data_IF_390079487834
#
_entry.id   IF_390079487834
#
_cell.length_a   1.000
_cell.length_b   1.000
_cell.length_c   1.000
_cell.angle_alpha   90.00
_cell.angle_beta   90.00
_cell.angle_gamma   90.00
#
_symmetry.space_group_name_H-M   'P 1'
#
loop_
_entity.id
_entity.type
_entity.pdbx_description
1 polymer ?
#
# COMPACT_ATOMS: atom_id res chain seq x y z
N UNK A 1 7.13 13.67 1.31
CA UNK A 1 8.16 13.55 3.10
C UNK A 1 7.94 12.30 3.61
N UNK A 2 6.86 12.20 4.39
CA UNK A 2 6.77 10.65 5.03
C UNK A 2 6.65 9.43 4.11
N UNK A 3 6.32 8.99 3.20
CA UNK A 3 6.44 7.85 2.07
C UNK A 3 7.46 7.61 2.04
N UNK A 4 8.28 9.35 1.33
CA UNK A 4 10.05 8.75 0.96
C UNK A 4 10.76 8.81 2.41
N UNK A 5 10.66 9.35 3.66
CA UNK A 5 11.40 8.65 4.99
C UNK A 5 10.70 7.05 5.02
N UNK A 6 9.51 6.80 5.11
CA UNK A 6 9.23 4.87 5.01
C UNK A 6 10.18 4.36 4.34
N UNK A 7 10.26 4.60 3.05
CA UNK A 7 11.59 4.21 1.93
C UNK A 7 12.77 3.77 2.40
N UNK A 8 13.48 4.90 3.13
CA UNK A 8 15.02 4.59 4.11
C UNK A 8 14.47 3.54 4.74
N UNK A 9 13.68 3.00 4.92
CA UNK A 9 13.89 1.66 6.27
C UNK A 9 13.41 0.80 5.27
N UNK A 10 13.16 0.30 3.86
CA UNK A 10 13.44 -1.00 3.35
C UNK A 10 13.98 -0.81 2.27
N UNK A 11 14.72 0.38 1.64
CA UNK A 11 16.11 -0.02 1.13
C UNK A 11 17.47 -0.18 2.50
N UNK A 12 17.45 -0.40 4.21
CA UNK A 12 17.89 -0.53 5.30
C UNK A 12 17.92 -2.02 5.06
N UNK A 13 16.83 -2.86 4.66
CA UNK A 13 16.59 -3.96 4.45
C UNK A 13 17.34 -4.82 2.75
N UNK A 14 17.51 -3.68 1.88
CA UNK A 14 18.38 -3.86 0.59
C UNK A 14 17.21 -3.84 -0.09
N UNK A 15 15.73 -3.57 -0.43
CA UNK A 15 14.85 -3.16 -1.18
C UNK A 15 15.35 -2.05 -2.14
N UNK A 16 15.19 -2.42 -3.52
CA UNK A 16 14.91 -1.38 -4.48
C UNK A 16 13.59 -0.94 -4.31
N UNK A 17 13.64 1.09 -4.39
CA UNK A 17 12.69 1.86 -3.91
C UNK A 17 12.37 2.68 -5.04
N UNK A 18 11.31 2.72 -5.28
CA UNK A 18 10.28 3.91 -6.17
C UNK A 18 9.08 4.60 -5.55
N UNK A 19 8.96 5.82 -5.80
CA UNK A 19 7.88 6.59 -5.19
C UNK A 19 7.14 7.27 -6.69
N UNK A 20 5.79 6.64 -6.65
CA UNK A 20 5.00 6.84 -7.66
C UNK A 20 3.93 7.70 -6.93
N UNK A 21 4.40 9.53 -7.83
CA UNK A 21 3.97 10.75 -7.22
C UNK A 21 2.30 10.54 -8.01
N UNK A 22 1.67 10.73 -7.68
CA UNK A 22 0.38 10.93 -8.58
C UNK A 22 0.12 11.83 -9.20
N UNK A 23 0.91 13.27 -8.79
CA UNK A 23 1.15 14.39 -9.44
C UNK A 23 1.70 14.04 -10.72
N UNK A 24 2.09 13.18 -10.84
CA UNK A 24 3.06 12.93 -12.28
C UNK A 24 2.30 11.75 -12.96
N UNK A 25 0.80 11.56 -13.00
CA UNK A 25 0.10 10.86 -13.62
C UNK A 25 -1.30 11.53 -13.88
N UNK A 26 -1.75 11.86 -15.17
CA UNK A 26 -2.80 12.82 -15.63
C UNK A 26 -4.08 11.68 -15.08
N UNK A 27 -4.31 10.84 -14.43
CA UNK A 27 -5.05 9.74 -14.13
C UNK A 27 -6.67 10.38 -14.35
N UNK A 28 -7.44 9.49 -15.57
CA UNK A 28 -9.01 10.15 -15.47
C UNK A 28 -9.30 9.69 -14.12
N UNK A 29 -10.82 10.23 -13.69
CA UNK A 29 -11.80 9.40 -13.06
C UNK A 29 -12.42 7.80 -14.05
N UNK A 30 -13.01 7.10 -12.99
CA UNK A 30 -13.16 5.71 -13.26
C UNK A 30 -14.00 5.71 -13.94
N UNK A 31 -14.36 5.24 -15.49
CA UNK A 31 -15.52 4.85 -16.37
C UNK A 31 -14.97 6.27 -17.50
N UNK A 32 -14.10 6.79 -17.12
CA UNK A 32 -13.40 8.24 -18.18
C UNK A 32 -12.22 7.95 -19.02
N UNK A 33 -12.10 6.50 -19.27
CA UNK A 33 -10.83 6.18 -19.47
C UNK A 33 -10.77 6.16 -21.26
N UNK A 34 -11.88 6.74 -21.71
CA UNK A 34 -12.41 6.70 -23.22
C UNK A 34 -11.45 7.51 -24.50
N UNK A 35 -10.45 8.12 -24.05
CA UNK A 35 -9.83 8.98 -24.52
C UNK A 35 -8.29 8.52 -24.76
N UNK A 36 -7.56 8.71 -25.83
CA UNK A 36 -6.36 7.54 -25.71
C UNK A 36 -5.50 8.26 -25.05
N UNK A 37 -5.18 9.60 -24.24
CA UNK A 37 -4.08 10.10 -23.77
C UNK A 37 -4.79 9.78 -22.03
N UNK A 38 -5.89 9.51 -21.97
CA UNK A 38 -6.29 9.09 -20.02
C UNK A 38 -5.33 7.30 -20.26
N UNK A 39 -6.18 6.50 -21.99
CA UNK A 39 -5.93 5.29 -21.65
C UNK A 39 -4.30 4.75 -21.54
N UNK A 40 -3.56 5.77 -21.87
CA UNK A 40 -1.83 5.76 -21.72
C UNK A 40 -1.56 5.84 -20.56
N UNK A 41 -2.07 7.17 -19.62
CA UNK A 41 -1.90 7.32 -18.47
C UNK A 41 -2.46 6.36 -17.85
N UNK A 42 -3.29 5.80 -17.31
CA UNK A 42 -3.68 4.70 -16.80
C UNK A 42 -2.59 3.01 -17.01
N UNK A 43 -2.46 2.65 -18.13
CA UNK A 43 -1.56 1.91 -18.54
C UNK A 43 -0.04 1.76 -17.56
N UNK A 44 0.26 3.18 -18.24
CA UNK A 44 1.54 3.42 -17.06
C UNK A 44 1.82 3.31 -15.65
N UNK A 45 0.22 3.89 -14.98
CA UNK A 45 0.17 3.92 -13.60
C UNK A 45 0.27 2.46 -13.47
N UNK A 46 0.01 1.26 -14.13
CA UNK A 46 -0.74 0.31 -13.81
C UNK A 46 0.98 -0.77 -14.02
N UNK A 47 1.56 -0.32 -15.17
CA UNK A 47 3.04 -1.14 -15.47
C UNK A 47 3.68 -0.69 -14.31
N UNK A 48 3.64 0.81 -14.11
CA UNK A 48 4.84 1.22 -12.38
C UNK A 48 4.40 0.41 -11.41
N UNK A 49 3.10 0.32 -10.98
CA UNK A 49 2.92 -0.71 -9.67
C UNK A 49 2.63 -2.11 -9.95
N UNK A 50 3.18 -2.39 -11.33
CA UNK A 50 3.16 -4.46 -11.12
C UNK A 50 4.38 -5.32 -10.31
N UNK A 51 5.43 -3.85 -10.88
CA UNK A 51 6.79 -4.43 -10.87
C UNK A 51 7.09 -4.62 -9.03
N UNK A 52 5.89 -3.39 -8.48
CA UNK A 52 6.13 -4.00 -6.97
C UNK A 52 5.92 -5.20 -6.15
N UNK A 53 7.09 -5.79 -5.27
CA UNK A 53 6.95 -6.60 -4.17
C UNK A 53 6.24 -6.42 -2.81
N UNK A 54 6.24 -5.26 -3.20
CA UNK A 54 5.67 -5.05 -1.46
C UNK A 54 5.18 -3.28 -1.91
N UNK A 55 3.91 -2.50 -1.17
CA UNK A 55 3.73 -0.94 -1.71
C UNK A 55 3.42 -0.22 -0.12
N UNK A 56 3.77 0.89 -0.54
CA UNK A 56 3.69 1.93 0.88
C UNK A 56 2.43 2.76 0.26
N UNK A 57 1.20 3.30 0.84
CA UNK A 57 0.37 4.03 0.98
C UNK A 57 0.19 5.08 1.78
N UNK A 58 0.34 6.13 1.44
CA UNK A 58 0.51 7.80 1.95
C UNK A 58 -0.25 8.36 1.64
N UNK A 59 -1.30 9.06 2.25
CA UNK A 59 -2.45 9.72 2.33
C UNK A 59 -2.25 10.86 3.34
N UNK A 60 -3.03 12.27 2.84
CA UNK A 60 -3.32 13.14 4.02
C UNK A 60 -4.88 12.78 4.27
N UNK A 61 -5.32 12.87 5.83
CA UNK A 61 -6.61 13.19 5.78
C UNK A 61 -7.56 14.13 5.30
N UNK A 62 -8.26 14.03 4.96
CA UNK A 62 -9.04 15.26 4.24
C UNK A 62 -10.40 14.41 4.28
N UNK A 63 -11.09 15.70 5.44
CA UNK A 63 -12.63 15.49 5.49
C UNK A 63 -12.48 14.48 5.88
N UNK A 64 -12.04 13.64 7.59
CA UNK A 64 -12.02 12.65 8.15
C UNK A 64 -11.57 10.81 6.79
N UNK A 65 -11.07 11.38 5.80
CA UNK A 65 -11.10 10.38 5.00
C UNK A 65 -9.44 10.00 3.81
N UNK A 66 -9.46 9.40 3.09
CA UNK A 66 -8.12 9.46 2.26
C UNK A 66 -8.53 10.12 1.31
N UNK A 67 -7.53 11.04 0.63
CA UNK A 67 -7.41 11.80 -0.30
C UNK A 67 -8.67 11.52 -1.55
N UNK A 68 -8.86 12.33 -2.44
CA UNK A 68 -9.93 12.14 -3.60
C UNK A 68 -8.75 11.31 -4.29
N UNK A 69 -7.66 11.86 -4.67
CA UNK A 69 -6.49 11.46 -5.80
C UNK A 69 -6.27 10.35 -5.48
N UNK A 70 -5.83 9.93 -4.05
CA UNK A 70 -5.51 8.62 -4.01
C UNK A 70 -6.37 7.48 -4.26
N UNK A 71 -7.62 7.78 -3.82
CA UNK A 71 -9.01 6.53 -4.33
C UNK A 71 -9.08 6.68 -5.51
N UNK A 72 -9.46 7.99 -6.22
CA UNK A 72 -8.97 7.72 -7.52
C UNK A 72 -8.10 6.17 -8.23
N UNK A 73 -6.92 6.99 -8.18
CA UNK A 73 -5.80 5.72 -8.45
C UNK A 73 -5.87 4.59 -7.95
N UNK A 74 -6.75 3.93 -6.78
CA UNK A 74 -7.08 3.22 -6.58
C UNK A 74 -7.92 2.32 -7.01
N UNK A 75 -9.14 3.02 -7.42
CA UNK A 75 -10.27 2.31 -8.12
C UNK A 75 -9.67 2.26 -9.96
N UNK A 76 -8.85 3.18 -10.41
CA UNK A 76 -8.28 2.41 -11.16
C UNK A 76 -7.49 1.04 -11.58
N UNK A 77 -7.42 0.66 -10.16
CA UNK A 77 -6.71 -0.88 -10.09
C UNK A 77 -7.42 -1.45 -10.38
N UNK A 78 -7.16 -3.01 -10.04
CA UNK A 78 -7.92 -3.87 -10.00
C UNK A 78 -7.13 -5.48 -8.47
N UNK A 79 -7.93 -6.21 -8.67
CA UNK A 79 -7.34 -6.99 -7.26
C UNK A 79 -5.56 -7.90 -7.41
N UNK A 80 -5.96 -8.46 -8.60
CA UNK A 80 -4.93 -8.91 -9.42
C UNK A 80 -3.57 -8.06 -9.00
N UNK A 81 -3.57 -6.95 -8.87
CA UNK A 81 -2.63 -6.18 -8.50
C UNK A 81 -1.84 -5.90 -6.81
N UNK A 82 -2.64 -5.77 -6.06
CA UNK A 82 -2.36 -6.30 -4.52
C UNK A 82 -2.77 -7.59 -4.44
N UNK A 83 -3.15 -8.19 -4.56
CA UNK A 83 -3.20 -10.08 -3.96
C UNK A 83 -2.13 -10.15 -3.74
N UNK A 84 -2.37 -11.16 -3.00
CA UNK A 84 -0.60 -11.54 -1.87
C UNK A 84 0.29 -9.99 -1.43
N UNK A 85 0.08 -8.96 -2.17
CA UNK A 85 1.23 -8.21 -1.63
C UNK A 85 1.25 -7.58 -0.39
N UNK A 86 2.55 -7.23 0.11
CA UNK A 86 2.30 -6.75 1.83
C UNK A 86 2.09 -5.20 0.98
N UNK A 87 1.36 -4.66 2.22
CA UNK A 87 1.02 -3.19 2.33
C UNK A 87 1.14 -2.60 3.46
N UNK A 88 2.09 -1.66 3.38
CA UNK A 88 2.32 -0.51 4.52
C UNK A 88 1.58 0.71 4.37
N UNK A 89 0.87 1.28 5.70
CA UNK A 89 0.02 2.70 5.76
C UNK A 89 0.18 3.60 6.35
N UNK A 90 0.18 5.12 5.90
CA UNK A 90 0.69 5.68 6.96
C UNK A 90 -0.11 7.16 6.41
N UNK A 91 -0.67 7.51 7.49
CA UNK A 91 -1.53 8.78 7.46
C UNK A 91 -1.09 9.86 7.69
N UNK A 92 -1.29 11.23 7.31
CA UNK A 92 -1.00 13.27 7.62
C UNK A 92 -2.14 13.50 7.75
N UNK A 93 -2.23 14.20 9.10
CA UNK A 93 -3.07 15.54 9.11
C UNK A 93 -2.04 16.62 9.38
N UNK A 94 -2.94 17.55 9.20
CA UNK A 94 -3.24 19.02 9.41
C UNK A 94 -3.08 19.45 11.11
N UNK A 95 -3.93 18.70 11.58
CA UNK A 95 -4.94 18.93 12.83
C UNK A 95 -3.60 17.96 13.85
N UNK A 96 -4.34 18.18 15.20
CA UNK A 96 -3.42 17.77 16.41
C UNK A 96 -4.02 16.13 16.76
N UNK A 97 -5.20 15.64 16.10
CA UNK A 97 -5.76 14.43 15.94
C UNK A 97 -5.41 13.40 15.04
N UNK A 98 -4.74 13.59 14.19
CA UNK A 98 -3.79 12.43 13.46
C UNK A 98 -4.60 12.32 12.07
N UNK A 99 -4.22 11.36 11.56
CA UNK A 99 -5.09 10.17 10.56
C UNK A 99 -5.72 9.19 10.65
N UNK A 100 -6.30 9.15 11.86
CA UNK A 100 -6.69 7.60 12.34
C UNK A 100 -7.99 6.94 11.29
N UNK A 101 -8.79 8.40 10.75
CA UNK A 101 -9.87 7.73 9.82
C UNK A 101 -8.91 7.45 8.63
N UNK A 102 -8.08 7.83 8.28
CA UNK A 102 -7.19 7.68 6.68
C UNK A 102 -7.03 6.22 6.62
N UNK A 103 -5.81 6.03 8.31
CA UNK A 103 -4.93 4.15 8.64
C UNK A 103 -6.17 3.26 8.69
N UNK A 104 -7.54 3.64 9.15
CA UNK A 104 -8.68 3.04 9.09
C UNK A 104 -9.43 2.78 7.54
N UNK A 105 -9.37 3.54 6.83
CA UNK A 105 -9.57 3.50 5.46
C UNK A 105 -8.96 2.65 4.44
N UNK A 106 -7.58 3.12 4.56
CA UNK A 106 -6.34 2.46 4.06
C UNK A 106 -6.50 0.54 4.25
N UNK A 107 -6.58 0.48 5.81
CA UNK A 107 -6.55 -0.80 6.04
C UNK A 107 -7.55 -1.48 5.21
N UNK A 108 -9.19 -1.32 5.25
CA UNK A 108 -10.01 -1.37 4.69
C UNK A 108 -9.89 -2.05 3.40
N UNK A 109 -9.33 -1.13 3.16
CA UNK A 109 -8.98 -0.80 0.74
C UNK A 109 -8.06 -1.75 1.24
N UNK A 110 -6.84 -2.27 1.49
CA UNK A 110 -5.91 -3.36 1.29
C UNK A 110 -6.50 -4.34 2.00
N UNK A 111 -7.67 -4.91 2.49
CA UNK A 111 -8.15 -5.89 2.89
C UNK A 111 -9.03 -6.07 1.16
N UNK A 112 -9.71 -5.14 1.08
CA UNK A 112 -10.50 -5.32 -0.02
C UNK A 112 -10.02 -5.88 -1.23
N UNK A 113 -8.44 -5.17 -1.42
CA UNK A 113 -7.87 -5.65 -2.66
C UNK A 113 -6.61 -7.05 -2.74
N UNK A 114 -7.29 -7.70 -1.52
CA UNK A 114 -6.70 -8.89 -0.69
C UNK A 114 -5.17 -8.85 -0.73
N UNK A 115 -4.56 -7.35 -0.35
CA UNK A 115 -3.53 -7.28 0.13
C UNK A 115 -3.40 -7.53 1.58
N UNK A 116 -1.91 -7.80 2.04
CA UNK A 116 -1.47 -8.19 3.30
C UNK A 116 -0.69 -6.82 4.33
N UNK A 117 -2.12 -6.63 5.00
CA UNK A 117 -1.91 -4.93 5.55
C UNK A 117 -0.53 -5.50 6.59
N UNK A 118 0.52 -4.92 6.92
CA UNK A 118 1.31 -5.06 8.21
C UNK A 118 0.86 -4.50 8.87
N UNK A 119 1.10 -4.84 10.48
CA UNK A 119 0.96 -4.74 11.64
C UNK A 119 1.21 -3.04 11.84
N UNK A 120 1.98 -2.45 11.60
CA UNK A 120 2.77 -1.32 11.97
C UNK A 120 1.99 0.04 11.13
N UNK A 121 1.82 1.03 11.27
CA UNK A 121 1.56 1.96 10.65
C UNK A 121 1.47 3.08 11.40
N UNK A 122 1.96 4.37 10.84
CA UNK A 122 1.84 6.04 11.40
C UNK A 122 0.70 6.81 10.81
N UNK A 123 0.30 7.42 12.45
CA UNK A 123 -0.45 8.66 11.96
C UNK A 123 0.14 9.88 12.41
N UNK A 124 0.76 10.81 11.52
CA UNK A 124 1.48 12.19 11.60
C UNK A 124 0.41 13.21 11.93
N UNK A 125 0.64 13.45 13.31
CA UNK A 125 -0.47 14.88 13.38
C UNK A 125 0.29 16.32 12.98
N UNK A 126 -0.12 17.41 12.82
CA UNK A 126 0.36 18.63 12.69
C UNK A 126 1.14 18.49 11.39
N UNK A 127 1.70 18.23 10.35
CA UNK A 127 2.16 17.81 9.83
C UNK A 127 3.43 18.37 8.75
N UNK A 128 2.49 20.14 9.22
CA UNK A 128 3.51 21.26 8.86
C UNK A 128 5.00 21.72 9.54
N UNK A 129 4.85 20.95 11.05
CA UNK A 129 5.99 20.58 12.12
C UNK A 129 6.45 19.64 12.40
N UNK A 130 6.06 18.63 11.45
CA UNK A 130 6.23 17.41 11.83
C UNK A 130 7.86 16.88 10.73
N UNK A 131 8.08 17.50 10.27
CA UNK A 131 9.11 17.93 9.32
C UNK A 131 10.31 18.68 9.31
N UNK A 132 11.35 18.64 8.93
CA UNK A 132 12.12 19.61 8.78
C UNK A 132 12.07 20.34 7.49
N UNK A 133 13.44 21.39 7.11
CA UNK A 133 13.77 21.67 5.57
C UNK A 133 14.35 20.65 4.79
N UNK A 134 14.75 19.67 5.24
CA UNK A 134 15.52 18.40 4.92
C UNK A 134 14.88 17.25 4.91
N UNK A 135 13.28 17.19 5.15
CA UNK A 135 12.55 16.04 5.17
C UNK A 135 12.74 15.29 6.34
N UNK A 136 13.34 15.53 7.33
CA UNK A 136 13.62 14.77 8.38
C UNK A 136 12.78 14.93 9.78
N UNK A 137 12.12 13.91 10.00
CA UNK A 137 11.29 13.79 11.22
C UNK A 137 11.62 14.55 12.28
N UNK A 138 11.03 15.67 12.94
CA UNK A 138 10.94 16.73 13.99
C UNK A 138 11.23 15.54 15.48
N UNK A 139 10.58 14.71 14.88
CA UNK A 139 10.09 13.76 16.62
C UNK A 139 10.98 12.02 15.78
N UNK A 140 11.81 11.60 16.87
CA UNK A 140 12.74 10.70 16.23
C UNK A 140 11.85 9.31 16.60
N UNK A 141 10.85 9.25 17.57
CA UNK A 141 10.45 7.98 17.58
C UNK A 141 9.19 7.95 16.10
N UNK A 142 8.74 8.69 16.00
CA UNK A 142 7.80 8.90 14.43
C UNK A 142 9.33 8.65 13.35
N UNK A 143 9.89 8.63 13.44
CA UNK A 143 10.59 8.30 12.28
C UNK A 143 11.57 7.25 12.04
N UNK A 144 11.74 6.69 13.23
CA UNK A 144 11.79 5.31 13.80
C UNK A 144 10.41 4.44 13.20
N UNK A 145 9.44 4.70 13.83
CA UNK A 145 8.00 3.92 13.05
C UNK A 145 7.94 4.34 11.36
N UNK A 146 8.22 5.02 11.20
CA UNK A 146 7.74 5.41 9.59
C UNK A 146 9.09 4.48 8.94
N UNK A 147 10.27 4.23 9.25
CA UNK A 147 11.20 3.13 9.00
C UNK A 147 10.81 1.74 9.29
N UNK A 148 10.36 1.50 10.25
CA UNK A 148 9.68 0.17 10.67
C UNK A 148 8.84 -0.25 9.82
N UNK A 149 7.96 0.66 9.42
CA UNK A 149 7.14 0.25 8.52
C UNK A 149 7.20 0.19 6.79
N UNK A 150 8.37 0.48 6.74
CA UNK A 150 9.60 0.18 5.38
C UNK A 150 10.38 -0.75 5.57
N UNK A 151 10.62 -1.27 6.75
CA UNK A 151 10.97 -2.35 7.04
C UNK A 151 10.64 -3.86 6.86
N UNK A 152 9.20 -3.82 7.25
CA UNK A 152 8.09 -4.69 7.66
C UNK A 152 7.41 -4.86 6.15
N UNK A 153 7.39 -3.91 5.25
CA UNK A 153 6.88 -4.55 4.23
C UNK A 153 7.99 -5.02 3.31
N UNK A 154 9.04 -4.18 3.34
CA UNK A 154 10.72 -5.30 2.58
C UNK A 154 10.85 -6.43 2.93
N UNK A 155 10.82 -7.00 4.46
CA UNK A 155 11.41 -7.77 4.89
C UNK A 155 10.16 -9.13 4.23
N UNK A 156 8.61 -8.64 4.80
CA UNK A 156 7.68 -9.74 4.67
C UNK A 156 7.21 -9.96 2.78
N UNK A 157 7.71 -9.14 2.21
CA UNK A 157 7.54 -9.29 0.79
C UNK A 157 8.35 -9.92 0.01
N UNK A 158 9.87 -10.04 0.52
CA UNK A 158 10.88 -10.84 0.87
C UNK A 158 10.54 -12.27 1.27
N UNK A 159 9.91 -12.60 2.13
CA UNK A 159 9.07 -13.74 2.92
C UNK A 159 8.30 -14.39 1.86
N UNK A 160 7.08 -13.76 1.66
CA UNK A 160 6.40 -13.99 0.70
C UNK A 160 5.98 -14.72 -0.56
N UNK A 161 7.78 -14.19 -1.05
CA UNK A 161 8.25 -14.40 -2.47
C UNK A 161 9.27 -16.03 -2.50
N UNK A 162 9.33 -16.39 -1.01
CA UNK A 162 10.13 -17.38 -0.86
C UNK A 162 9.89 -18.68 -1.38
N UNK A 163 10.23 -19.70 -2.45
CA UNK A 163 9.76 -20.58 -3.00
C UNK A 163 9.16 -21.80 -1.73
N UNK A 164 9.63 -22.08 -0.37
CA UNK A 164 9.14 -22.58 0.25
C UNK A 164 7.73 -22.44 0.68
N UNK A 165 7.43 -21.16 0.73
CA UNK A 165 6.90 -20.25 1.38
C UNK A 165 5.23 -19.98 0.45
N UNK A 166 6.29 -19.75 -0.74
CA UNK A 166 4.81 -19.93 -1.19
C UNK A 166 4.21 -21.03 -1.72
N UNK A 167 4.98 -22.42 -1.31
CA UNK A 167 4.39 -24.06 -1.86
C UNK A 167 3.77 -24.17 -0.59
N UNK A 168 4.14 -23.39 0.72
CA UNK A 168 3.52 -23.82 1.79
C UNK A 168 1.97 -23.00 1.65
N UNK A 169 1.82 -22.04 1.26
CA UNK A 169 0.77 -21.22 1.14
C UNK A 169 -0.09 -22.50 0.13
N UNK A 170 -0.09 -22.46 -1.27
CA UNK A 170 -0.58 -22.96 -2.15
C UNK A 170 -1.09 -24.94 -1.39
N UNK A 171 -0.54 -24.95 -0.66
CA UNK A 171 -0.54 -26.53 -0.28
C UNK A 171 -2.08 -25.83 0.98
N UNK A 172 -1.86 -25.04 1.91
CA UNK A 172 -2.28 -24.59 3.12
C UNK A 172 -4.01 -24.23 2.13
N UNK A 173 -3.92 -23.55 0.64
CA UNK A 173 -4.87 -22.97 0.44
C UNK A 173 -5.39 -23.96 -0.25
N UNK A 174 -4.89 -25.07 -0.86
CA UNK A 174 -5.44 -25.99 -1.21
C UNK A 174 -6.29 -27.10 -0.04
N UNK A 175 -6.12 -27.09 1.13
CA UNK A 175 -6.08 -27.55 2.27
C UNK A 175 -7.57 -27.15 2.51
N UNK A 176 -7.78 -25.66 2.73
CA UNK A 176 -8.89 -25.17 3.30
C UNK A 176 -10.28 -25.00 2.14
N UNK A 177 -9.70 -25.28 0.90
CA UNK A 177 -10.67 -25.09 0.02
C UNK A 177 -11.00 -26.43 -0.47
N UNK A 178 -10.82 -27.28 0.21
CA UNK A 178 -11.69 -28.86 0.31
C UNK A 178 -12.52 -29.13 1.70
N UNK A 179 -13.94 -29.87 1.05
CA UNK A 179 -14.61 -30.64 2.32
C UNK A 179 -13.81 -31.94 2.75
N UNK A 180 -14.58 -32.14 3.50
CA UNK A 180 -13.92 -33.13 4.59
C UNK A 180 -13.87 -34.92 3.28
N UNK A 181 -14.10 -34.60 2.36
CA UNK A 181 -14.21 -35.61 1.10
C UNK A 181 -13.23 -35.46 -0.28
N UNK A 182 -12.01 -34.21 0.19
CA UNK A 182 -11.27 -33.43 -0.87
C UNK A 182 -11.89 -33.30 -1.68
N UNK A 183 -13.23 -32.42 -1.23
CA UNK A 183 -13.96 -31.66 -2.85
C UNK A 183 -13.72 -30.02 -2.69
N UNK A 184 -13.47 -29.57 -3.86
CA UNK A 184 -13.32 -28.07 -3.67
C UNK A 184 -14.76 -27.78 -3.39
N UNK A 185 -14.51 -26.89 -2.20
CA UNK A 185 -15.75 -25.60 -1.47
C UNK A 185 -15.81 -24.73 -2.43
N UNK A 186 -15.34 -24.23 -3.48
CA UNK A 186 -15.64 -23.15 -4.20
C UNK A 186 -16.19 -23.91 -5.92
N UNK A 187 -15.98 -25.24 -6.04
CA UNK A 187 -16.69 -25.73 -7.67
C UNK A 187 -18.31 -25.62 -7.71
N UNK A 188 -18.97 -24.75 -6.74
CA UNK A 188 -20.49 -24.95 -6.83
C UNK A 188 -21.17 -23.05 -6.95
N UNK A 189 -20.66 -22.85 -7.48
CA UNK A 189 -21.18 -21.56 -7.96
C UNK A 189 -20.92 -20.70 -9.14
#
# INVERSE_FOLDING_TARGET
>A
MAVRYTLVGAEECGAQVEVLDLAAYDLPFLGREQERTAVMAVERFLTDLRGADGIILGSPEIHGSISGVLKNALDLTNRELFEGQMLGIIGVAGGRMGASETLNQLRTIGRSLHAWVVPTQVSIAAVDEAFDSRGEPADQEIGERLKLVGRQVAHFARLHKCENHLQFMKDWEGAVGTDDRGQSIHAAR
#
